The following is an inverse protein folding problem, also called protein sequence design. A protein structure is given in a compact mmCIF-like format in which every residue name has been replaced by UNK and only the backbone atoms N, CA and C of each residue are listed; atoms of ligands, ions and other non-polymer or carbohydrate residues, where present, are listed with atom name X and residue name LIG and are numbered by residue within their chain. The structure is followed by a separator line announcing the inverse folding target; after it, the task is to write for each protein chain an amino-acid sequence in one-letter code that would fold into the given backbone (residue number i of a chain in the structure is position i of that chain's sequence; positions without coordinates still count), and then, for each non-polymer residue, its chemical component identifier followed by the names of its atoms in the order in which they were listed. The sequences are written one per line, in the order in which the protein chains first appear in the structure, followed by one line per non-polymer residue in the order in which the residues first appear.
data_IF_324184141236
#
_entry.id   IF_324184141236
#
_cell.length_a   1.000
_cell.length_b   1.000
_cell.length_c   1.000
_cell.angle_alpha   90.00
_cell.angle_beta   90.00
_cell.angle_gamma   90.00
#
_symmetry.space_group_name_H-M   'P 1'
#
loop_
_entity.id
_entity.type
_entity.pdbx_description
1 polymer ?
#
# COMPACT_ATOMS: atom_id res chain seq x y z
N UNK A 1 20.24 -34.06 26.55
CA UNK A 1 19.39 -33.49 26.39
C UNK A 1 19.26 -33.59 24.76
N UNK A 2 17.74 -34.40 24.64
CA UNK A 2 17.84 -34.74 23.52
C UNK A 2 17.99 -33.59 21.80
N UNK A 3 18.74 -33.30 20.36
CA UNK A 3 19.38 -32.94 20.00
C UNK A 3 18.31 -32.57 19.19
N UNK A 4 18.03 -31.36 18.06
CA UNK A 4 17.14 -30.48 17.15
C UNK A 4 17.07 -31.67 16.47
N UNK A 5 15.66 -32.44 16.60
CA UNK A 5 14.79 -33.07 15.19
C UNK A 5 15.42 -32.54 14.36
N UNK A 6 15.76 -33.19 13.24
CA UNK A 6 16.06 -32.82 11.49
C UNK A 6 14.38 -32.98 11.21
N UNK A 7 13.96 -32.03 10.83
CA UNK A 7 12.77 -31.66 10.09
C UNK A 7 12.84 -32.27 8.69
N UNK A 8 14.02 -32.75 8.19
CA UNK A 8 13.97 -33.76 6.99
C UNK A 8 13.76 -34.61 7.49
N UNK A 9 13.91 -35.37 8.74
CA UNK A 9 13.32 -36.49 9.02
C UNK A 9 11.91 -37.44 9.56
N UNK A 10 11.43 -36.25 9.55
CA UNK A 10 9.79 -36.41 9.64
C UNK A 10 9.00 -36.64 8.37
N UNK A 11 8.27 -38.04 8.42
CA UNK A 11 7.44 -38.93 7.70
C UNK A 11 6.56 -37.14 7.24
N UNK A 12 6.56 -36.78 5.84
CA UNK A 12 6.33 -36.22 4.98
C UNK A 12 4.40 -36.12 5.55
N UNK A 13 3.43 -34.97 5.40
CA UNK A 13 2.19 -35.32 6.00
C UNK A 13 1.71 -35.67 5.09
N UNK A 14 0.70 -36.83 5.29
CA UNK A 14 -0.30 -37.68 4.39
C UNK A 14 -1.09 -36.90 3.39
N UNK A 15 -0.99 -36.38 2.68
CA UNK A 15 -1.83 -35.62 2.03
C UNK A 15 -2.66 -36.60 1.07
N UNK A 16 -3.88 -36.12 1.12
CA UNK A 16 -5.04 -37.23 -0.24
C UNK A 16 -4.35 -37.01 -1.58
N UNK A 17 -3.91 -38.34 -2.20
CA UNK A 17 -3.78 -38.41 -3.08
C UNK A 17 -4.41 -37.30 -4.88
N UNK A 18 -5.53 -37.32 -4.42
CA UNK A 18 -6.73 -36.41 -4.89
C UNK A 18 -6.19 -35.15 -5.15
N UNK A 19 -5.95 -34.75 -3.64
CA UNK A 19 -5.36 -33.51 -3.56
C UNK A 19 -4.46 -33.34 -4.29
N UNK A 20 -3.27 -34.10 -4.04
CA UNK A 20 -1.91 -34.03 -5.14
C UNK A 20 -2.34 -33.90 -6.32
N UNK A 21 -2.97 -34.93 -6.81
CA UNK A 21 -2.98 -34.63 -8.52
C UNK A 21 -3.86 -33.73 -8.84
N UNK A 22 -4.12 -32.89 -8.07
CA UNK A 22 -5.19 -31.30 -8.60
C UNK A 22 -4.32 -30.42 -8.24
N UNK A 23 -3.84 -30.60 -7.49
CA UNK A 23 -2.07 -29.26 -7.20
C UNK A 23 -1.13 -29.18 -8.12
N UNK A 24 -0.72 -30.52 -8.76
CA UNK A 24 0.22 -30.98 -9.98
C UNK A 24 -0.36 -30.66 -11.19
N UNK A 25 -2.20 -30.74 -11.57
CA UNK A 25 -2.51 -30.40 -12.56
C UNK A 25 -2.56 -29.15 -12.76
N UNK A 26 -3.07 -28.17 -11.47
CA UNK A 26 -2.80 -26.72 -11.42
C UNK A 26 -1.67 -26.36 -11.65
N UNK A 27 -0.34 -27.00 -11.10
CA UNK A 27 0.97 -26.24 -11.74
C UNK A 27 1.47 -26.91 -13.32
N UNK A 28 0.95 -27.68 -13.14
CA UNK A 28 1.41 -27.65 -14.97
C UNK A 28 0.00 -27.19 -15.99
N UNK A 29 -0.57 -26.43 -15.52
CA UNK A 29 -1.34 -25.94 -16.17
C UNK A 29 -0.93 -24.43 -16.43
N UNK A 30 -0.25 -24.09 -15.20
CA UNK A 30 0.22 -23.20 -14.88
C UNK A 30 1.68 -22.74 -15.37
N UNK A 31 2.16 -23.58 -15.52
CA UNK A 31 3.11 -23.87 -15.97
C UNK A 31 3.30 -23.63 -17.84
N UNK A 32 2.38 -24.48 -18.32
CA UNK A 32 1.98 -24.01 -19.68
C UNK A 32 2.12 -22.92 -20.02
N UNK A 33 1.22 -22.00 -18.96
CA UNK A 33 0.58 -20.72 -19.88
C UNK A 33 2.51 -19.67 -19.65
N UNK A 34 3.23 -20.40 -19.96
CA UNK A 34 4.83 -19.69 -20.45
C UNK A 34 4.87 -18.38 -19.83
N UNK A 35 4.18 -17.88 -18.64
CA UNK A 35 4.34 -16.58 -18.35
C UNK A 35 5.65 -15.90 -18.03
N UNK A 36 6.18 -14.80 -18.13
CA UNK A 36 7.50 -14.28 -17.85
C UNK A 36 7.22 -14.15 -15.90
N UNK A 37 8.03 -14.26 -15.35
CA UNK A 37 8.28 -14.28 -14.09
C UNK A 37 8.64 -13.08 -13.26
N UNK A 38 7.47 -12.09 -13.58
CA UNK A 38 8.34 -10.48 -12.90
C UNK A 38 9.15 -10.96 -11.59
N UNK A 39 10.52 -10.09 -11.71
CA UNK A 39 10.98 -9.48 -10.51
C UNK A 39 10.16 -8.70 -9.52
N UNK A 40 9.90 -9.22 -7.95
CA UNK A 40 9.42 -9.19 -7.00
C UNK A 40 10.04 -7.05 -7.36
N UNK A 41 11.20 -7.23 -7.34
CA UNK A 41 11.95 -5.79 -7.05
C UNK A 41 11.21 -4.90 -8.32
N UNK A 42 10.91 -4.67 -9.50
CA UNK A 42 10.35 -4.30 -10.70
C UNK A 42 8.77 -4.53 -9.93
N UNK A 43 8.31 -4.99 -9.94
CA UNK A 43 7.02 -4.71 -8.79
C UNK A 43 7.12 -3.71 -7.98
N UNK A 44 7.89 -4.09 -7.12
CA UNK A 44 8.23 -2.77 -5.87
C UNK A 44 8.27 -1.74 -6.08
N UNK A 45 9.04 -1.65 -7.13
CA UNK A 45 9.55 -0.04 -8.07
C UNK A 45 8.34 0.53 -8.90
N UNK A 46 7.60 -0.53 -9.43
CA UNK A 46 5.89 -0.25 -10.13
C UNK A 46 4.59 0.20 -9.45
N UNK A 47 4.88 -0.21 -8.07
CA UNK A 47 3.86 0.22 -7.27
C UNK A 47 4.22 1.48 -6.53
N UNK A 48 5.25 1.74 -6.19
CA UNK A 48 5.80 2.96 -5.49
C UNK A 48 5.84 3.71 -6.78
N UNK A 49 6.28 3.99 -7.70
CA UNK A 49 6.34 4.59 -8.91
C UNK A 49 4.75 4.83 -9.20
N UNK A 50 3.97 3.93 -9.19
CA UNK A 50 2.41 5.02 -9.61
C UNK A 50 1.92 5.68 -8.10
N UNK A 51 2.22 5.06 -7.02
CA UNK A 51 1.88 5.91 -5.85
C UNK A 51 2.93 7.49 -6.00
N UNK A 52 3.99 7.49 -6.10
CA UNK A 52 4.99 8.55 -5.95
C UNK A 52 4.36 9.37 -7.52
N UNK A 53 4.25 8.76 -8.89
CA UNK A 53 4.12 9.59 -9.78
C UNK A 53 2.47 9.88 -9.48
N UNK A 54 1.46 9.46 -9.46
CA UNK A 54 0.19 10.25 -9.05
C UNK A 54 0.40 11.57 -8.09
N UNK A 55 0.93 10.91 -6.99
CA UNK A 55 1.48 12.11 -6.05
C UNK A 55 1.84 13.66 -6.66
N UNK A 56 3.20 13.49 -7.62
CA UNK A 56 3.50 14.40 -7.97
C UNK A 56 3.02 14.91 -9.06
N UNK A 57 1.91 14.24 -9.73
CA UNK A 57 1.10 14.90 -11.38
C UNK A 57 0.24 15.51 -10.48
N UNK A 58 -0.67 15.46 -9.37
CA UNK A 58 -1.45 15.95 -8.45
C UNK A 58 -0.79 17.10 -8.13
N UNK A 59 0.31 17.17 -7.36
CA UNK A 59 1.05 18.34 -7.08
C UNK A 59 1.51 19.22 -7.94
N UNK A 60 1.70 19.16 -9.62
CA UNK A 60 2.10 19.87 -10.49
C UNK A 60 0.82 20.45 -10.95
N UNK A 61 -0.63 19.51 -11.19
CA UNK A 61 -1.62 20.05 -11.37
C UNK A 61 -2.04 21.69 -10.62
N UNK A 62 -1.72 20.80 -9.19
CA UNK A 62 -2.38 21.89 -8.07
C UNK A 62 -1.32 23.29 -7.98
N UNK A 63 0.34 22.97 -8.73
CA UNK A 63 1.20 24.34 -8.48
C UNK A 63 0.89 25.01 -9.83
N UNK A 64 0.33 24.75 -10.51
CA UNK A 64 -0.12 25.18 -12.24
C UNK A 64 -1.56 26.04 -11.84
N UNK A 65 -2.41 25.39 -11.39
CA UNK A 65 -3.51 26.01 -11.12
C UNK A 65 -3.41 26.91 -9.71
N UNK A 66 -2.09 27.19 -8.97
CA UNK A 66 -1.89 28.31 -8.31
C UNK A 66 -3.13 28.02 -7.15
N UNK A 67 -3.53 26.26 -6.77
CA UNK A 67 -3.59 26.29 -5.68
C UNK A 67 -2.55 25.78 -4.42
N UNK A 68 -1.32 25.78 -4.90
CA UNK A 68 0.00 25.19 -4.21
C UNK A 68 1.28 26.23 -4.64
N UNK A 69 1.97 26.52 -3.27
CA UNK A 69 3.08 27.40 -3.74
C UNK A 69 4.18 26.82 -3.79
N UNK A 70 5.38 26.74 -4.39
CA UNK A 70 6.72 26.72 -4.40
C UNK A 70 7.08 26.98 -3.45
N UNK A 71 6.82 27.94 -2.11
CA UNK A 71 7.35 28.08 -0.45
C UNK A 71 6.59 27.00 0.59
N UNK A 72 5.11 27.11 -0.01
CA UNK A 72 4.20 26.35 0.93
C UNK A 72 4.83 24.64 0.67
N UNK A 73 5.24 23.64 -0.53
CA UNK A 73 5.82 22.56 -0.68
C UNK A 73 7.13 22.59 0.39
N UNK A 74 8.03 23.47 -0.21
CA UNK A 74 9.06 23.53 0.90
C UNK A 74 9.32 23.53 2.66
N UNK A 75 7.91 24.24 2.96
CA UNK A 75 7.78 24.78 3.75
C UNK A 75 7.00 23.23 4.48
N UNK A 76 6.45 22.15 3.46
CA UNK A 76 5.83 20.90 4.10
C UNK A 76 6.28 20.05 3.31
N UNK A 77 8.11 20.23 3.22
CA UNK A 77 8.63 18.91 2.36
C UNK A 77 8.96 18.37 3.20
N UNK A 78 9.75 18.24 4.66
CA UNK A 78 9.77 17.20 5.54
C UNK A 78 8.88 16.15 5.97
N UNK A 79 7.30 16.33 5.61
CA UNK A 79 6.28 15.86 5.83
C UNK A 79 5.89 14.86 4.00
N UNK A 80 6.10 15.27 3.63
CA UNK A 80 5.94 15.27 2.02
C UNK A 80 7.40 14.12 1.52
N UNK A 81 8.25 14.11 1.91
CA UNK A 81 9.60 13.43 1.78
C UNK A 81 9.14 11.89 2.63
N UNK A 82 8.58 11.95 4.24
CA UNK A 82 8.35 11.44 5.27
C UNK A 82 7.38 10.45 4.29
N UNK A 83 6.25 10.77 3.79
CA UNK A 83 5.08 10.29 3.05
C UNK A 83 5.62 9.33 2.19
N UNK A 84 6.63 9.65 1.33
CA UNK A 84 7.16 9.20 0.40
C UNK A 84 8.01 7.88 0.59
N UNK A 85 8.74 8.04 1.40
CA UNK A 85 9.71 7.27 1.99
C UNK A 85 8.72 6.18 2.28
N UNK A 86 7.32 6.47 3.16
CA UNK A 86 6.87 5.41 3.82
C UNK A 86 6.06 4.28 2.49
N UNK A 87 5.56 5.16 1.59
CA UNK A 87 5.27 4.65 0.37
C UNK A 87 6.46 3.51 -0.30
N UNK A 88 7.10 3.93 -0.35
CA UNK A 88 8.52 3.19 -0.65
C UNK A 88 9.14 1.93 0.24
N UNK A 89 8.50 1.98 1.55
CA UNK A 89 9.32 0.94 2.49
C UNK A 89 7.70 -0.33 2.22
N UNK A 90 6.71 0.56 2.11
CA UNK A 90 5.77 -0.57 2.10
C UNK A 90 5.46 -1.00 0.84
N UNK A 91 5.95 -0.54 -0.22
CA UNK A 91 6.09 -0.95 -1.60
C UNK A 91 6.79 -1.93 -1.62
N UNK A 92 8.34 -2.28 -1.18
CA UNK A 92 8.82 -2.90 -0.86
C UNK A 92 8.77 -4.01 0.42
N UNK A 93 8.41 -3.75 1.49
CA UNK A 93 7.48 -4.74 2.27
C UNK A 93 6.35 -5.40 1.84
N UNK A 94 5.84 -4.95 1.33
CA UNK A 94 4.80 -5.73 0.13
C UNK A 94 5.31 -6.39 -0.62
N UNK A 95 6.45 -6.52 -1.27
CA UNK A 95 6.31 -7.36 -2.22
C UNK A 95 7.91 -8.44 -2.14
N UNK A 96 8.58 -8.10 -1.13
CA UNK A 96 9.84 -8.44 -1.30
C UNK A 96 9.49 -9.73 -0.58
N UNK A 97 9.93 -10.96 -0.87
CA UNK A 97 10.01 -12.08 -0.42
C UNK A 97 10.59 -12.92 1.11
N UNK A 98 9.49 -13.12 1.57
CA UNK A 98 9.81 -13.50 3.34
C UNK A 98 10.14 -12.18 4.08
N UNK A 99 10.21 -10.82 3.80
CA UNK A 99 10.78 -9.83 4.80
C UNK A 99 9.38 -9.52 5.81
N UNK A 100 8.93 -10.41 6.92
CA UNK A 100 7.51 -9.57 7.86
C UNK A 100 8.01 -8.96 8.60
N UNK A 101 9.37 -8.66 8.89
CA UNK A 101 9.99 -7.50 9.81
C UNK A 101 9.79 -6.14 9.12
N UNK A 102 10.09 -5.88 7.55
CA UNK A 102 9.82 -4.93 7.04
C UNK A 102 8.96 -4.52 6.41
N UNK A 103 7.46 -5.36 6.77
CA UNK A 103 6.05 -4.92 6.65
C UNK A 103 6.02 -4.26 8.02
N UNK A 104 6.27 -4.51 9.05
CA UNK A 104 6.17 -4.18 10.47
C UNK A 104 6.55 -2.75 10.49
N UNK A 105 8.09 -3.02 9.58
CA UNK A 105 8.48 -1.51 9.80
C UNK A 105 7.57 -0.34 8.75
N UNK A 106 7.05 -0.77 7.87
CA UNK A 106 6.21 -0.25 6.89
C UNK A 106 4.81 0.43 7.78
N UNK A 107 4.30 -0.24 8.44
CA UNK A 107 2.97 -0.44 9.32
C UNK A 107 3.31 0.95 10.16
N UNK A 108 4.78 0.40 11.15
CA UNK A 108 5.25 1.33 12.11
C UNK A 108 5.76 2.91 11.35
N UNK A 109 6.25 3.24 10.49
CA UNK A 109 6.39 4.39 9.32
C UNK A 109 5.23 5.02 9.24
N UNK A 110 4.06 4.52 8.54
CA UNK A 110 2.53 4.39 8.53
C UNK A 110 1.93 5.46 9.60
N UNK A 111 2.04 4.55 10.92
CA UNK A 111 1.45 5.15 11.80
C UNK A 111 1.87 6.11 12.71
N UNK A 112 3.38 6.60 12.91
CA UNK A 112 4.20 7.54 12.87
C UNK A 112 3.72 9.09 12.31
N UNK A 113 3.75 8.44 10.69
CA UNK A 113 3.60 9.30 9.39
C UNK A 113 1.60 9.95 9.80
N UNK A 114 0.99 9.17 10.01
CA UNK A 114 -0.13 9.61 10.58
C UNK A 114 0.12 9.92 12.03
N UNK A 115 0.45 9.65 13.27
CA UNK A 115 0.40 10.51 13.96
C UNK A 115 1.32 12.12 13.77
N UNK A 116 2.21 12.10 12.88
CA UNK A 116 2.72 13.61 12.64
C UNK A 116 1.72 14.40 12.09
N UNK A 117 0.75 13.76 10.36
CA UNK A 117 0.01 14.58 9.94
C UNK A 117 -1.09 15.51 11.02
N UNK A 118 -1.52 14.67 12.20
CA UNK A 118 -2.29 15.11 13.09
C UNK A 118 -1.91 16.16 14.04
N UNK A 119 -0.27 15.75 14.42
CA UNK A 119 0.41 16.95 15.29
C UNK A 119 0.72 17.94 14.51
N UNK A 120 1.52 17.86 13.86
CA UNK A 120 2.03 19.12 12.61
C UNK A 120 0.77 20.18 12.53
N UNK A 121 -0.41 19.78 12.39
CA UNK A 121 -1.13 20.22 11.98
C UNK A 121 -1.80 21.94 12.80
N UNK A 122 -1.36 23.00 11.78
CA UNK A 122 -1.68 24.43 11.87
C UNK A 122 -3.14 24.44 12.63
N UNK A 123 -3.79 25.49 13.55
CA UNK A 123 -5.29 25.64 13.54
C UNK A 123 -5.40 26.01 12.15
N UNK A 124 -7.19 25.79 12.04
CA UNK A 124 -7.54 25.51 10.69
C UNK A 124 -7.69 27.40 10.33
N UNK A 125 -7.26 27.99 9.32
CA UNK A 125 -7.34 28.84 8.74
C UNK A 125 -8.78 29.48 8.43
N UNK A 126 -9.78 29.06 7.96
CA UNK A 126 -11.04 28.74 8.33
C UNK A 126 -12.08 27.60 8.13
N UNK A 127 -13.32 28.14 8.18
CA UNK A 127 -14.62 27.07 7.70
C UNK A 127 -14.43 26.70 6.20
N UNK A 128 -14.49 25.50 5.92
CA UNK A 128 -14.61 25.05 4.65
C UNK A 128 -16.14 25.52 3.98
N UNK A 129 -15.71 25.63 3.17
CA UNK A 129 -17.22 25.55 1.98
C UNK A 129 -18.04 23.97 1.67
N UNK A 130 -17.19 23.12 1.60
CA UNK A 130 -17.15 22.23 1.20
C UNK A 130 -17.61 21.33 2.19
N UNK A 131 -18.11 20.22 2.05
CA UNK A 131 -18.71 19.14 3.25
C UNK A 131 -17.40 18.01 3.12
N UNK A 132 -17.50 17.83 4.81
CA UNK A 132 -16.02 17.08 4.50
C UNK A 132 -15.68 15.75 4.26
N UNK A 133 -16.52 15.48 3.67
CA UNK A 133 -16.97 13.87 3.10
C UNK A 133 -15.59 13.90 1.97
N UNK A 134 -15.76 15.00 0.94
CA UNK A 134 -15.29 15.73 0.26
C UNK A 134 -13.54 15.15 -0.08
N UNK A 135 -13.31 15.53 1.01
CA UNK A 135 -11.59 15.37 0.98
C UNK A 135 -11.34 13.53 1.26
N UNK A 136 -11.76 12.83 1.89
CA UNK A 136 -12.36 11.37 1.83
C UNK A 136 -12.17 11.20 0.16
N UNK A 137 -13.24 11.52 -0.46
CA UNK A 137 -13.74 11.15 -1.66
C UNK A 137 -12.58 11.12 -2.72
N UNK A 138 -12.03 12.35 -3.02
CA UNK A 138 -10.92 12.74 -3.19
C UNK A 138 -10.14 11.59 -3.01
N UNK A 139 -9.36 11.42 -1.92
CA UNK A 139 -8.27 10.90 -1.43
C UNK A 139 -8.27 9.06 -1.97
N UNK A 140 -9.57 8.55 -2.08
CA UNK A 140 -10.33 7.23 -2.22
C UNK A 140 -9.76 7.37 -4.00
N UNK A 141 -10.17 8.80 -4.74
CA UNK A 141 -9.99 8.42 -6.02
C UNK A 141 -8.78 9.03 -6.45
N UNK A 142 -7.53 9.61 -5.97
CA UNK A 142 -6.50 9.56 -6.45
C UNK A 142 -5.81 8.56 -5.86
N UNK A 143 -6.02 7.54 -4.93
CA UNK A 143 -5.31 6.48 -4.93
C UNK A 143 -5.96 5.10 -5.60
N UNK A 144 -6.83 4.89 -6.46
CA UNK A 144 -7.38 3.80 -7.62
C UNK A 144 -6.12 3.95 -7.89
N UNK A 145 -5.72 4.47 -9.15
CA UNK A 145 -4.37 3.89 -9.55
C UNK A 145 -3.71 3.03 -8.47
N UNK A 146 -2.82 3.37 -7.89
CA UNK A 146 -1.98 2.66 -7.33
C UNK A 146 -2.53 1.62 -6.52
N UNK A 147 -3.76 1.84 -5.95
CA UNK A 147 -5.00 0.49 -5.60
C UNK A 147 -4.95 -0.54 -6.40
N UNK A 148 -5.17 -0.53 -7.83
CA UNK A 148 -5.06 -1.27 -9.08
C UNK A 148 -4.08 -1.69 -9.40
N UNK A 149 -3.05 -0.96 -9.20
CA UNK A 149 -1.56 -1.58 -9.46
C UNK A 149 -1.00 -2.64 -8.36
N UNK A 150 -1.41 -2.02 -7.16
CA UNK A 150 -0.80 -3.12 -5.93
C UNK A 150 -1.89 -4.18 -6.24
N UNK A 151 -3.59 -4.45 -6.36
CA UNK A 151 -4.02 -5.81 -6.94
C UNK A 151 -3.41 -6.43 -7.71
N UNK A 152 -3.15 -5.73 -8.85
CA UNK A 152 -2.72 -6.55 -10.17
C UNK A 152 -1.05 -7.25 -9.54
N UNK A 153 -0.50 -6.73 -8.67
CA UNK A 153 0.96 -7.17 -8.14
C UNK A 153 0.43 -8.62 -7.50
N UNK A 154 -0.43 -7.71 -6.11
CA UNK A 154 -0.54 -9.13 -4.87
C UNK A 154 -1.57 -10.52 -5.66
N UNK A 155 -2.38 -10.35 -7.08
CA UNK A 155 -2.56 -11.12 -7.56
C UNK A 155 -1.87 -12.49 -7.92
N UNK A 156 -0.72 -11.89 -8.09
CA UNK A 156 1.04 -12.94 -8.69
C UNK A 156 1.21 -13.68 -7.46
N UNK A 157 0.91 -13.54 -6.18
CA UNK A 157 1.23 -14.09 -5.18
C UNK A 157 0.38 -14.67 -4.21
N UNK A 158 0.57 -15.63 -3.27
CA UNK A 158 -0.03 -16.21 -2.33
C UNK A 158 -0.60 -15.40 -1.64
N UNK A 159 -2.03 -15.13 -0.96
CA UNK A 159 -2.64 -14.20 0.24
C UNK A 159 -2.14 -14.11 0.87
N UNK A 160 -1.80 -12.97 1.53
CA UNK A 160 -1.46 -12.80 2.95
C UNK A 160 -1.70 -11.26 3.67
N UNK A 161 -2.54 -11.26 4.55
CA UNK A 161 -3.00 -10.09 4.93
C UNK A 161 -2.31 -8.88 5.49
N UNK A 162 -1.46 -9.39 5.54
CA UNK A 162 -0.59 -8.36 6.31
C UNK A 162 0.00 -7.40 5.04
N UNK A 163 0.45 -8.25 3.90
CA UNK A 163 1.00 -7.98 2.69
C UNK A 163 0.07 -7.05 1.95
N UNK A 164 -1.18 -7.12 2.04
CA UNK A 164 -2.40 -6.31 1.29
C UNK A 164 -2.27 -5.20 2.35
N UNK A 165 -2.81 -5.06 3.32
CA UNK A 165 -2.99 -4.19 4.18
C UNK A 165 -1.45 -3.16 3.63
N UNK A 166 -0.19 -3.53 3.95
CA UNK A 166 1.03 -2.50 3.76
C UNK A 166 0.66 -2.39 1.98
N UNK A 167 0.70 -2.78 1.29
CA UNK A 167 0.47 -2.56 -0.21
C UNK A 167 -0.55 -1.42 0.34
N UNK A 168 -1.91 -2.02 0.50
CA UNK A 168 -3.00 -0.46 0.89
C UNK A 168 -2.51 0.86 1.05
N UNK A 169 -1.81 0.72 2.45
CA UNK A 169 -0.98 1.55 3.27
C UNK A 169 0.18 2.64 2.06
N UNK A 170 0.96 1.83 0.99
CA UNK A 170 1.85 2.52 0.14
C UNK A 170 0.77 2.89 -0.49
N UNK A 171 -0.53 2.82 -1.52
CA UNK A 171 -1.39 3.33 -2.11
C UNK A 171 -1.87 4.17 -1.47
N UNK A 172 -2.70 4.25 -0.45
CA UNK A 172 -3.28 5.67 0.44
C UNK A 172 -2.11 6.68 0.95
N UNK A 173 -0.99 6.60 0.65
CA UNK A 173 0.51 7.58 1.11
C UNK A 173 -0.13 8.71 -0.01
N UNK A 174 -1.09 8.52 -1.00
CA UNK A 174 -1.38 9.48 -2.44
C UNK A 174 -2.50 10.59 -1.86
N UNK A 175 -3.42 10.30 -0.81
CA UNK A 175 -4.11 11.05 -0.60
C UNK A 175 -3.42 11.43 0.67
N UNK A 176 -2.73 11.26 1.51
CA UNK A 176 -2.07 11.85 2.87
C UNK A 176 -1.34 12.85 2.29
N UNK A 177 -0.56 12.63 1.04
CA UNK A 177 0.72 13.38 0.63
C UNK A 177 -0.09 14.82 -0.18
N UNK A 178 -1.10 14.81 -0.98
CA UNK A 178 -1.97 15.70 -1.79
C UNK A 178 -2.45 16.11 -0.44
N UNK A 179 -3.42 15.42 0.60
CA UNK A 179 -4.50 16.25 1.39
C UNK A 179 -3.26 17.24 2.41
N UNK A 180 -1.94 16.73 2.93
CA UNK A 180 -1.38 17.79 3.44
C UNK A 180 -0.86 19.11 2.44
N UNK A 181 -1.22 18.98 1.20
CA UNK A 181 -0.41 19.97 0.40
C UNK A 181 -1.71 21.11 -0.09
N UNK A 182 -3.05 20.41 -0.15
CA UNK A 182 -4.05 21.34 -0.42
C UNK A 182 -5.24 21.45 0.59
N UNK A 183 -5.28 20.38 1.36
CA UNK A 183 -6.26 21.10 2.74
C UNK A 183 -5.37 21.80 3.57
N UNK A 184 -6.06 22.53 4.27
CA UNK A 184 -5.60 23.37 5.66
C UNK A 184 -6.84 23.03 6.67
N UNK A 185 -7.63 22.22 6.83
CA UNK A 185 -8.25 22.42 7.98
C UNK A 185 -7.63 21.68 9.42
N UNK A 186 -8.06 22.02 10.39
CA UNK A 186 -7.24 21.24 11.55
C UNK A 186 -6.74 20.32 11.85
N UNK A 187 -6.69 19.31 12.57
CA UNK A 187 -6.05 18.55 13.07
C UNK A 187 -7.27 17.17 13.22
N UNK A 188 -8.41 17.62 14.00
CA UNK A 188 -9.82 16.82 13.94
C UNK A 188 -10.29 16.41 12.22
N UNK A 189 -10.30 17.11 11.48
CA UNK A 189 -10.32 16.90 9.93
C UNK A 189 -9.60 15.98 9.32
N UNK A 190 -8.06 15.95 9.44
CA UNK A 190 -7.43 15.25 9.12
C UNK A 190 -7.81 13.87 9.37
N UNK A 191 -7.27 13.53 10.68
CA UNK A 191 -7.53 12.26 11.67
C UNK A 191 -9.19 11.77 10.86
N UNK A 192 -10.09 12.77 11.25
CA UNK A 192 -11.35 11.69 10.80
C UNK A 192 -11.56 11.48 8.94
N UNK A 193 -10.83 12.37 8.49
CA UNK A 193 -11.26 12.44 7.26
C UNK A 193 -10.11 11.89 6.44
N UNK A 194 -8.91 12.24 6.11
CA UNK A 194 -7.81 11.99 5.74
C UNK A 194 -7.19 10.38 6.19
N UNK A 195 -7.17 10.59 7.51
CA UNK A 195 -6.35 9.20 8.05
C UNK A 195 -8.01 8.18 7.83
N UNK A 196 -8.71 8.27 8.07
CA UNK A 196 -9.72 7.55 7.63
C UNK A 196 -9.87 7.31 6.07
N UNK A 197 -9.52 8.18 5.12
CA UNK A 197 -9.33 7.33 3.72
C UNK A 197 -8.49 6.64 3.71
N UNK A 198 -7.12 6.99 4.25
CA UNK A 198 -6.20 6.06 4.40
C UNK A 198 -6.37 4.57 4.85
N UNK A 199 -6.93 4.82 6.07
CA UNK A 199 -7.33 3.44 6.93
C UNK A 199 -8.46 2.78 6.03
N UNK A 200 -9.07 3.30 5.41
CA UNK A 200 -9.93 2.87 4.24
C UNK A 200 -9.52 2.08 2.95
N UNK A 201 -8.20 2.64 2.39
CA UNK A 201 -7.96 2.31 1.60
C UNK A 201 -7.12 1.00 1.65
N UNK A 202 -6.36 1.05 3.10
CA UNK A 202 -5.84 -0.28 3.35
C UNK A 202 -6.73 -1.38 3.54
N UNK A 203 -7.80 -1.39 4.22
CA UNK A 203 -8.77 -2.65 4.48
C UNK A 203 -9.83 -2.50 3.06
N UNK A 204 -9.84 -1.88 2.03
CA UNK A 204 -10.21 -2.28 1.18
C UNK A 204 -9.52 -3.26 0.15
N UNK A 205 -8.30 -2.36 -0.19
CA UNK A 205 -7.01 -3.21 -0.66
C UNK A 205 -7.12 -5.03 0.14
N UNK A 206 -6.57 -4.78 1.32
CA UNK A 206 -6.66 -6.03 2.03
C UNK A 206 -7.93 -7.20 1.64
N UNK A 207 -9.33 -6.50 1.28
CA UNK A 207 -10.83 -7.16 1.48
C UNK A 207 -10.83 -7.09 -0.38
N UNK A 208 -10.74 -6.65 -0.80
CA UNK A 208 -10.38 -7.25 -2.38
C UNK A 208 -9.29 -8.25 -2.68
N UNK A 209 -8.16 -8.06 -2.17
CA UNK A 209 -6.77 -9.51 -2.07
C UNK A 209 -7.40 -10.47 -1.56
N UNK A 210 -8.28 -10.46 -0.94
CA UNK A 210 -8.85 -11.87 -0.18
C UNK A 210 -10.27 -12.80 -1.52
N UNK A 211 -10.49 -11.62 -2.24
CA UNK A 211 -11.32 -12.05 -3.18
C UNK A 211 -10.78 -12.54 -4.63
N UNK A 212 -9.28 -11.76 -4.70
CA UNK A 212 -8.73 -12.32 -6.06
C UNK A 212 -8.48 -13.77 -6.27
N UNK A 213 -9.02 -14.18 -7.47
CA UNK A 213 -8.00 -15.94 -7.66
C UNK A 213 -6.81 -15.52 -7.72
N UNK A 214 -5.96 -16.23 -7.07
CA UNK A 214 -4.55 -16.22 -6.77
C UNK A 214 -3.76 -16.75 -8.88
N UNK A 215 -3.03 -15.80 -9.50
CA UNK A 215 -2.50 -16.37 -10.69
C UNK A 215 -1.27 -17.19 -10.23
N UNK A 216 -0.80 -17.26 -9.27
CA UNK A 216 0.15 -18.48 -9.08
C UNK A 216 -0.18 -19.42 -7.98
N UNK A 217 -0.24 -20.84 -8.17
CA UNK A 217 0.08 -21.56 -6.71
C UNK A 217 1.35 -21.75 -6.14
N UNK A 218 2.69 -20.61 -6.35
CA UNK A 218 3.91 -20.92 -6.42
C UNK A 218 4.09 -19.91 -4.82
N UNK A 219 4.58 -20.85 -4.05
CA UNK A 219 4.51 -20.49 -2.36
C UNK A 219 5.44 -18.98 -2.41
#
# INVERSE_FOLDING_TARGET
MPGPSDPLSSPPPRLDPRALERALAASRAELSLRQPVRRWRSQAVGLFAAAAGMALAVTGVLLALGQASGPALLGRAPMLALLLSTSAVCSWGALAPRRRPLRWVGVGMAAVSAALLVLTRAAPLGPSALPAWVCTAGHVAMALVPVVVALGVLRQAAFEPLRAVVAGLAAGTVGAFVGELACEQGAGHVAAYHLGAWALLALMTWALSKRLKPRTYAP
#
